data_IF_923410305633
#
_entry.id   IF_923410305633
#
_cell.length_a   1.000
_cell.length_b   1.000
_cell.length_c   1.000
_cell.angle_alpha   90.00
_cell.angle_beta   90.00
_cell.angle_gamma   90.00
#
_symmetry.space_group_name_H-M   'P 1'
#
loop_
_entity.id
_entity.type
_entity.pdbx_description
1 polymer ?
#
# COMPACT_ATOMS: atom_id res chain seq x y z
N UNK A 1 -8.45 15.97 -2.90
CA UNK A 1 -8.08 14.94 -1.25
C UNK A 1 -7.05 13.99 -2.31
N UNK A 2 -6.02 13.92 -1.12
CA UNK A 2 -4.69 13.15 -1.34
C UNK A 2 -4.39 11.70 -1.29
N UNK A 3 -5.54 11.85 -0.21
CA UNK A 3 -6.05 10.21 0.92
C UNK A 3 -7.05 9.61 0.70
N UNK A 4 -7.98 8.64 -0.28
CA UNK A 4 -8.98 8.41 -0.20
C UNK A 4 -9.57 7.66 1.02
N UNK A 5 -11.18 7.95 0.81
CA UNK A 5 -12.29 6.86 1.75
C UNK A 5 -12.38 5.92 0.89
N UNK A 6 -13.09 4.88 1.88
CA UNK A 6 -13.00 3.79 2.09
C UNK A 6 -13.98 3.25 0.53
N UNK A 7 -14.40 3.76 0.53
CA UNK A 7 -15.85 3.52 -0.49
C UNK A 7 -16.42 5.22 -0.95
N UNK A 8 -17.46 5.30 -1.98
CA UNK A 8 -18.02 6.30 -2.09
C UNK A 8 -19.90 5.80 -2.86
N UNK A 9 -20.57 6.09 -2.71
CA UNK A 9 -22.14 6.28 -2.89
C UNK A 9 -22.20 6.34 -4.44
N UNK A 10 -22.14 5.26 -5.32
CA UNK A 10 -22.15 5.88 -7.11
C UNK A 10 -23.08 6.67 -7.50
N UNK A 11 -24.79 6.95 -6.80
CA UNK A 11 -25.61 7.98 -7.43
C UNK A 11 -24.86 9.51 -6.71
N UNK A 12 -25.07 9.40 -5.80
CA UNK A 12 -24.52 10.76 -5.21
C UNK A 12 -22.94 10.99 -4.76
N UNK A 13 -22.61 10.65 -4.84
CA UNK A 13 -20.48 10.53 -4.84
C UNK A 13 -20.02 10.60 -3.58
N UNK A 14 -21.15 10.46 -2.52
CA UNK A 14 -21.39 10.93 -1.02
C UNK A 14 -20.24 9.63 -0.62
N UNK A 15 -18.84 10.28 0.08
CA UNK A 15 -18.66 9.63 0.30
C UNK A 15 -18.34 8.82 2.13
N UNK A 16 -17.84 7.52 1.97
CA UNK A 16 -18.70 6.43 3.02
C UNK A 16 -17.50 5.94 3.45
N UNK A 17 -17.53 5.20 4.69
CA UNK A 17 -16.70 4.53 5.44
C UNK A 17 -15.09 5.85 6.16
N UNK A 18 -14.31 5.07 6.29
CA UNK A 18 -13.23 5.84 6.70
C UNK A 18 -12.04 6.73 5.76
N UNK A 19 -11.39 7.87 6.07
CA UNK A 19 -10.57 8.24 4.90
C UNK A 19 -9.52 7.62 5.75
N UNK A 20 -8.58 7.51 4.46
CA UNK A 20 -7.16 6.38 5.06
C UNK A 20 -7.75 5.36 5.95
N UNK A 21 -8.21 4.79 5.40
CA UNK A 21 -8.01 2.68 5.77
C UNK A 21 -6.41 2.62 4.99
N UNK A 22 -5.65 2.24 6.03
CA UNK A 22 -4.77 1.92 5.37
C UNK A 22 -4.67 0.43 4.24
N UNK A 23 -4.67 -0.53 4.44
CA UNK A 23 -5.31 -1.55 3.83
C UNK A 23 -6.35 -0.95 2.42
N UNK A 24 -7.05 -0.20 2.25
CA UNK A 24 -7.50 0.25 1.30
C UNK A 24 -6.83 0.90 0.34
N UNK A 25 -6.34 2.31 1.32
CA UNK A 25 -5.25 2.95 0.54
C UNK A 25 -4.10 2.11 -0.70
N UNK A 26 -3.77 1.24 0.29
CA UNK A 26 -2.66 0.32 -0.71
C UNK A 26 -3.55 -0.40 -1.69
N UNK A 27 -4.44 -1.02 -1.56
CA UNK A 27 -5.14 -1.58 -2.72
C UNK A 27 -5.41 -0.80 -3.92
N UNK A 28 -5.98 0.98 -3.59
CA UNK A 28 -6.15 1.60 -4.48
C UNK A 28 -4.43 2.11 -5.61
N UNK A 29 -3.41 1.83 -4.28
CA UNK A 29 -2.32 2.38 -4.50
C UNK A 29 -1.45 1.42 -5.65
N UNK A 30 -2.25 -0.24 -5.26
CA UNK A 30 -1.63 -1.40 -5.98
C UNK A 30 -2.57 -1.34 -7.83
N UNK A 31 -3.81 -1.21 -7.56
CA UNK A 31 -4.56 -0.68 -8.87
C UNK A 31 -4.16 -0.05 -9.98
N UNK A 32 -3.72 1.49 -8.95
CA UNK A 32 -2.86 1.94 -10.30
C UNK A 32 -1.88 1.53 -11.02
N UNK A 33 -0.72 1.40 -10.18
CA UNK A 33 0.58 0.76 -9.72
C UNK A 33 0.54 -0.45 -10.72
N UNK A 34 -0.26 -1.50 -11.10
CA UNK A 34 -0.18 -2.53 -11.95
C UNK A 34 -0.89 -2.27 -13.25
N UNK A 35 -2.03 -1.25 -12.96
CA UNK A 35 -2.13 -0.73 -13.94
C UNK A 35 -1.42 0.28 -14.88
N UNK A 36 -0.46 0.27 -14.48
CA UNK A 36 0.55 1.47 -15.37
C UNK A 36 1.93 0.60 -15.97
N UNK A 37 2.30 -0.24 -14.74
CA UNK A 37 2.68 -1.50 -14.86
C UNK A 37 2.86 -2.61 -16.16
N UNK A 38 1.54 -2.61 -16.29
CA UNK A 38 0.54 -3.29 -17.44
C UNK A 38 0.58 -2.76 -18.50
N UNK A 39 0.61 -1.43 -18.66
CA UNK A 39 0.70 -0.56 -20.14
C UNK A 39 1.98 -0.33 -20.25
N UNK A 40 2.90 -0.23 -19.29
CA UNK A 40 4.42 -0.31 -19.65
C UNK A 40 4.96 -1.08 -20.82
N UNK A 41 4.10 -2.83 -20.87
CA UNK A 41 4.51 -3.53 -21.34
C UNK A 41 3.40 -3.15 -22.73
N UNK A 42 2.86 -2.76 -23.04
CA UNK A 42 2.17 -2.67 -23.95
C UNK A 42 2.38 -1.20 -24.68
N UNK A 43 2.18 -1.68 -26.15
CA UNK A 43 2.47 -0.39 -27.63
C UNK A 43 1.38 0.52 -26.97
N UNK A 44 1.60 2.08 -27.28
CA UNK A 44 0.81 2.92 -27.04
C UNK A 44 -0.33 3.85 -26.12
N UNK A 45 -1.03 3.80 -25.86
CA UNK A 45 -2.04 4.79 -24.43
C UNK A 45 -0.62 5.74 -23.97
N UNK A 46 0.07 6.56 -24.85
CA UNK A 46 0.74 7.39 -24.26
C UNK A 46 0.09 8.15 -22.78
N UNK A 47 -1.19 8.72 -23.21
CA UNK A 47 -2.03 9.73 -22.15
C UNK A 47 -2.41 8.83 -20.93
N UNK A 48 -2.88 7.64 -21.22
CA UNK A 48 -2.81 6.72 -20.00
C UNK A 48 -1.80 6.44 -18.82
N UNK A 49 -0.45 6.13 -20.01
CA UNK A 49 0.42 6.07 -18.93
C UNK A 49 0.77 7.26 -18.46
N UNK A 50 0.90 8.18 -18.79
CA UNK A 50 1.30 9.42 -18.02
C UNK A 50 0.26 9.91 -16.58
N UNK A 51 -0.87 9.46 -17.18
CA UNK A 51 -1.72 9.61 -16.31
C UNK A 51 -1.84 8.98 -15.12
N UNK A 52 -1.36 7.67 -15.27
CA UNK A 52 -1.09 6.53 -13.94
C UNK A 52 0.30 6.81 -13.25
N UNK A 53 0.90 7.16 -14.24
CA UNK A 53 2.61 7.57 -13.86
C UNK A 53 2.52 8.57 -12.43
N UNK A 54 1.69 9.90 -13.04
CA UNK A 54 1.14 10.82 -12.32
C UNK A 54 0.46 10.59 -10.77
N UNK A 55 -0.55 9.46 -11.11
CA UNK A 55 -1.77 9.26 -10.08
C UNK A 55 -0.40 8.26 -8.80
N UNK A 56 0.19 7.69 -9.63
CA UNK A 56 0.96 6.87 -8.65
C UNK A 56 2.15 7.56 -7.85
N UNK A 57 2.40 8.46 -8.42
CA UNK A 57 3.38 9.36 -7.62
C UNK A 57 2.65 10.33 -6.40
N UNK A 58 1.77 10.62 -7.10
CA UNK A 58 0.79 11.47 -5.73
C UNK A 58 -0.05 10.94 -5.16
N UNK A 59 -0.35 9.65 -4.82
CA UNK A 59 -0.93 8.75 -4.19
C UNK A 59 -0.04 8.07 -2.90
N UNK A 60 1.48 7.73 -3.54
CA UNK A 60 2.69 7.57 -2.99
C UNK A 60 3.15 8.71 -2.19
N UNK A 61 3.52 9.77 -3.02
CA UNK A 61 3.87 10.88 -1.98
C UNK A 61 2.77 11.66 -1.25
N UNK A 62 1.26 11.23 -0.91
CA UNK A 62 0.59 11.56 0.38
C UNK A 62 0.92 10.66 1.47
N UNK A 63 0.85 9.67 1.17
CA UNK A 63 0.58 8.48 1.70
C UNK A 63 2.43 8.43 2.99
N UNK A 64 3.21 8.98 2.40
CA UNK A 64 4.83 8.89 2.49
C UNK A 64 4.43 9.36 3.81
N UNK A 65 4.15 10.84 4.05
CA UNK A 65 3.93 11.64 5.12
C UNK A 65 2.85 11.35 6.87
N UNK A 66 2.91 10.08 6.10
CA UNK A 66 1.55 8.82 7.20
C UNK A 66 2.48 7.62 7.81
N UNK A 67 3.60 7.26 7.01
CA UNK A 67 3.96 6.60 7.54
C UNK A 67 5.40 6.37 8.28
N UNK A 68 5.46 5.77 9.53
CA UNK A 68 6.45 5.72 10.40
C UNK A 68 8.05 6.15 9.86
N UNK A 69 8.98 6.58 10.79
CA UNK A 69 10.36 6.82 10.61
C UNK A 69 10.64 5.15 10.23
N UNK A 70 10.03 3.99 11.19
CA UNK A 70 10.83 2.70 10.99
C UNK A 70 9.78 1.73 10.03
N UNK A 71 9.23 2.84 9.35
CA UNK A 71 8.60 1.80 8.17
C UNK A 71 7.03 1.22 8.50
N UNK A 72 6.98 1.50 9.88
CA UNK A 72 5.21 0.86 9.87
C UNK A 72 3.66 2.09 9.03
N UNK A 73 3.24 0.87 8.90
CA UNK A 73 2.22 1.56 8.55
C UNK A 73 0.92 1.03 9.45
N UNK A 74 0.29 1.94 9.65
CA UNK A 74 -1.12 2.15 10.54
C UNK A 74 -2.46 1.70 9.70
N UNK A 75 -3.25 1.37 10.47
CA UNK A 75 -4.39 0.21 10.26
C UNK A 75 -5.54 1.80 9.50
N UNK A 76 -5.43 3.04 10.39
CA UNK A 76 -5.83 3.97 10.10
C UNK A 76 -4.54 5.08 9.54
N UNK A 77 -3.93 5.08 8.57
CA UNK A 77 -3.12 6.44 8.19
C UNK A 77 -3.04 7.87 8.55
N UNK A 78 -4.44 8.08 8.61
CA UNK A 78 -4.57 9.25 9.25
C UNK A 78 -4.55 9.35 10.42
N UNK A 79 -4.85 8.62 11.38
CA UNK A 79 -4.58 8.63 13.15
C UNK A 79 -3.57 7.56 13.45
N UNK A 80 -2.51 8.11 14.46
CA UNK A 80 -1.30 7.37 14.75
C UNK A 80 -2.27 5.82 15.72
N UNK A 81 -2.34 4.67 15.20
CA UNK A 81 -3.10 3.56 15.23
C UNK A 81 -2.70 2.11 15.48
N UNK A 82 -2.79 1.11 15.48
CA UNK A 82 -2.35 0.05 15.40
C UNK A 82 -2.11 -0.71 13.84
N UNK A 83 -0.89 -0.87 14.58
CA UNK A 83 -0.07 -1.38 12.67
C UNK A 83 -0.76 -2.26 11.94
N UNK A 84 -0.42 -2.21 10.51
CA UNK A 84 -1.11 -3.33 10.04
C UNK A 84 0.17 -3.68 9.16
N UNK A 85 0.60 -4.97 9.14
CA UNK A 85 1.41 -5.47 8.45
C UNK A 85 0.88 -6.00 6.98
N UNK A 86 -0.77 -6.37 6.47
CA UNK A 86 -0.77 -5.80 5.50
C UNK A 86 -0.71 -4.77 4.54
N UNK A 87 -1.13 -3.46 5.48
CA UNK A 87 -0.98 -2.39 4.08
C UNK A 87 0.62 -1.88 4.68
N UNK A 88 1.04 -2.36 5.24
CA UNK A 88 3.05 -2.23 5.56
C UNK A 88 3.35 -3.16 3.83
N UNK A 89 3.01 -4.30 4.08
CA UNK A 89 3.34 -4.97 2.54
C UNK A 89 3.26 -4.37 1.38
N UNK A 90 1.75 -4.63 1.48
CA UNK A 90 1.25 -3.72 0.26
C UNK A 90 1.65 -2.86 -0.48
N UNK A 91 1.86 -1.59 0.39
CA UNK A 91 2.74 -0.13 -0.05
C UNK A 91 4.27 -0.44 0.12
N UNK A 92 4.81 -1.34 0.91
CA UNK A 92 6.19 -1.26 0.49
C UNK A 92 6.52 -1.86 -1.07
N UNK A 93 5.22 -3.08 -1.76
CA UNK A 93 5.71 -3.38 -2.49
C UNK A 93 5.52 -2.66 -3.62
N UNK A 94 4.47 -1.43 -3.94
CA UNK A 94 4.23 -0.27 -4.38
C UNK A 94 5.59 0.76 -4.50
N UNK A 95 6.15 1.21 -3.73
CA UNK A 95 7.08 2.05 -3.11
C UNK A 95 8.64 1.12 -3.65
N UNK A 96 8.96 0.19 -3.64
CA UNK A 96 9.88 -0.66 -4.06
C UNK A 96 9.83 -0.93 -5.69
N UNK A 97 8.79 -1.05 -6.54
CA UNK A 97 8.48 -0.99 -7.61
C UNK A 97 8.40 0.31 -8.17
N UNK A 98 8.26 1.71 -7.97
CA UNK A 98 8.12 2.82 -8.43
C UNK A 98 9.31 3.36 -8.00
N UNK A 99 10.08 2.97 -7.49
CA UNK A 99 11.46 3.35 -6.80
C UNK A 99 12.60 3.17 -7.86
N UNK A 100 12.62 1.24 -8.28
CA UNK A 100 12.64 0.69 -9.73
C UNK A 100 12.75 1.74 -11.10
N UNK A 101 11.18 1.60 -11.45
CA UNK A 101 11.08 2.77 -11.92
C UNK A 101 11.65 3.89 -12.43
N UNK A 102 11.66 4.48 -11.19
CA UNK A 102 11.65 6.15 -10.92
C UNK A 102 13.50 6.63 -10.55
N UNK A 103 13.98 5.34 -10.62
CA UNK A 103 15.31 5.82 -9.64
C UNK A 103 15.05 6.44 -8.39
N UNK A 104 14.58 6.25 -8.24
CA UNK A 104 14.05 7.19 -6.75
C UNK A 104 14.21 6.38 -5.11
N UNK A 105 15.64 7.53 -4.90
CA UNK A 105 16.46 6.98 -3.54
C UNK A 105 15.61 7.28 -2.57
N UNK A 106 14.64 8.06 -2.08
CA UNK A 106 13.60 8.13 -1.27
C UNK A 106 12.54 7.07 -0.86
N UNK A 107 12.07 6.28 -2.14
CA UNK A 107 11.04 5.42 -2.33
C UNK A 107 11.88 4.48 -1.90
N UNK A 108 13.00 4.03 -2.44
CA UNK A 108 13.73 3.14 -1.91
C UNK A 108 14.25 2.55 -0.69
N UNK A 109 14.65 4.06 0.07
CA UNK A 109 14.56 3.97 1.02
C UNK A 109 13.96 4.04 2.16
N UNK A 110 12.80 3.59 1.71
CA UNK A 110 11.55 3.80 2.90
C UNK A 110 11.13 2.51 2.20
N UNK A 111 10.88 1.69 1.17
CA UNK A 111 10.60 0.92 1.15
C UNK A 111 11.50 -0.57 1.87
N UNK A 112 13.10 -0.21 2.24
CA UNK A 112 14.03 -0.82 3.14
C UNK A 112 12.96 -0.66 3.93
N UNK A 113 12.96 0.55 4.94
CA UNK A 113 12.92 0.24 6.08
C UNK A 113 11.61 -0.32 6.50
N UNK A 114 10.24 -0.32 5.35
CA UNK A 114 9.03 -0.97 5.33
C UNK A 114 9.48 -2.92 5.22
N UNK A 115 10.31 -3.63 4.73
CA UNK A 115 10.69 -4.72 4.60
C UNK A 115 11.28 -4.91 6.21
N UNK A 116 12.37 -3.87 6.37
CA UNK A 116 12.97 -3.99 7.94
C UNK A 116 11.36 -4.57 8.90
N UNK A 117 11.12 -3.80 8.63
CA UNK A 117 9.64 -3.72 9.71
C UNK A 117 8.78 -5.24 9.36
N UNK A 118 8.33 -5.23 8.10
CA UNK A 118 7.19 -6.65 7.83
C UNK A 118 8.65 -7.97 8.65
N UNK A 119 10.07 -7.76 8.61
CA UNK A 119 11.22 -8.80 8.95
C UNK A 119 10.84 -9.08 10.57
N UNK A 120 10.25 -8.06 11.22
CA UNK A 120 9.73 -7.80 12.63
C UNK A 120 9.24 -8.43 13.19
N UNK A 121 7.87 -8.09 12.12
CA UNK A 121 6.58 -9.23 12.61
C UNK A 121 6.40 -10.53 11.79
N UNK A 122 7.48 -11.29 11.16
CA UNK A 122 7.66 -12.51 10.58
C UNK A 122 7.98 -13.28 11.70
N UNK A 123 7.24 -14.56 11.93
CA UNK A 123 6.97 -15.71 12.91
C UNK A 123 8.54 -16.20 12.26
N UNK A 124 8.84 -16.93 13.23
CA UNK A 124 10.12 -18.46 12.82
C UNK A 124 9.67 -19.29 11.66
N UNK A 125 8.27 -19.66 11.52
CA UNK A 125 8.15 -20.08 10.69
C UNK A 125 7.60 -19.39 9.35
N UNK A 126 8.00 -18.50 9.11
CA UNK A 126 8.23 -17.38 7.78
C UNK A 126 6.58 -16.82 7.51
N UNK A 127 6.07 -16.84 8.45
CA UNK A 127 4.34 -16.46 8.14
C UNK A 127 4.13 -14.66 8.89
N UNK A 128 3.94 -14.25 7.55
CA UNK A 128 3.94 -12.58 8.02
C UNK A 128 2.73 -12.07 8.91
N UNK A 129 2.70 -11.90 9.95
CA UNK A 129 1.77 -11.74 11.39
C UNK A 129 1.27 -10.31 11.39
N UNK A 130 0.14 -10.21 12.39
CA UNK A 130 -0.57 -8.90 12.43
C UNK A 130 -0.63 -8.06 11.97
N UNK A 131 -1.90 -8.50 10.77
CA UNK A 131 -2.62 -7.62 9.64
C UNK A 131 -3.70 -7.38 10.33
N UNK A 132 -4.66 -6.33 9.49
CA UNK A 132 -5.83 -6.33 10.42
C UNK A 132 -6.69 -7.30 9.66
N UNK A 133 -7.68 -7.43 10.25
CA UNK A 133 -8.77 -9.17 9.77
C UNK A 133 -9.90 -8.46 8.79
N UNK A 134 -10.85 -9.18 8.38
CA UNK A 134 -11.50 -8.83 7.10
C UNK A 134 -12.73 -7.87 7.91
N UNK A 135 -12.98 -6.87 7.12
CA UNK A 135 -14.03 -5.69 7.32
C UNK A 135 -15.62 -6.57 7.04
N UNK A 136 -16.79 -6.90 7.93
CA UNK A 136 -17.83 -7.20 7.85
C UNK A 136 -18.64 -5.80 7.06
N UNK A 137 -18.05 -4.66 6.94
CA UNK A 137 -18.98 -3.85 5.58
C UNK A 137 -18.39 -2.58 6.12
N UNK A 138 -18.31 -1.42 4.77
CA UNK A 138 -18.28 0.00 5.34
C UNK A 138 -18.81 0.35 6.45
N UNK A 139 -17.52 0.83 7.47
CA UNK A 139 -17.56 1.18 8.61
C UNK A 139 -17.28 0.52 9.76
N UNK A 140 -17.14 -0.71 9.23
CA UNK A 140 -17.06 -1.95 10.49
C UNK A 140 -15.88 -2.57 10.34
N UNK A 141 -15.20 -1.79 10.63
CA UNK A 141 -13.37 -2.34 10.14
C UNK A 141 -12.93 -3.29 12.04
N UNK A 142 -12.45 -4.29 11.22
CA UNK A 142 -11.68 -4.90 12.18
C UNK A 142 -10.71 -4.52 12.98
N UNK A 143 -11.00 -4.82 14.66
CA UNK A 143 -9.88 -4.91 15.27
C UNK A 143 -8.89 -6.12 15.54
N UNK A 144 -9.08 -7.31 15.39
CA UNK A 144 -8.99 -8.32 15.28
C UNK A 144 -7.14 -7.82 14.50
N UNK A 145 -6.07 -8.35 14.96
CA UNK A 145 -4.90 -8.92 14.22
C UNK A 145 -5.11 -10.27 13.97
N UNK A 146 -4.40 -10.73 12.37
CA UNK A 146 -4.79 -11.83 12.19
C UNK A 146 -3.61 -12.26 11.29
N UNK A 147 -2.96 -13.11 10.46
CA UNK A 147 -2.01 -13.53 9.53
C UNK A 147 -3.56 -13.57 8.20
N UNK A 148 -2.95 -12.63 6.62
CA UNK A 148 -3.25 -13.26 5.78
C UNK A 148 -2.79 -12.67 4.61
N UNK A 149 -3.37 -13.69 3.77
CA UNK A 149 -2.49 -14.44 2.20
C UNK A 149 -1.86 -12.65 1.45
N UNK A 150 -2.27 -11.78 2.12
CA UNK A 150 -2.22 -10.34 1.18
C UNK A 150 -1.05 -9.99 1.79
N UNK A 151 -0.91 -10.01 2.82
CA UNK A 151 0.03 -9.62 3.25
C UNK A 151 1.68 -10.29 3.26
N UNK A 152 1.86 -11.80 3.02
CA UNK A 152 2.58 -12.82 2.52
C UNK A 152 3.10 -12.52 1.41
N UNK A 153 2.39 -12.47 0.59
CA UNK A 153 2.34 -12.39 -1.22
C UNK A 153 3.54 -10.78 -1.30
N UNK A 154 2.89 -9.65 -0.80
CA UNK A 154 3.54 -8.45 -1.13
C UNK A 154 4.77 -8.11 -0.40
N UNK A 155 4.78 -8.99 0.53
CA UNK A 155 6.51 -9.01 1.81
C UNK A 155 6.87 -9.06 0.71
N UNK A 156 7.04 -11.09 -0.25
CA UNK A 156 7.88 -11.75 -0.65
C UNK A 156 8.22 -10.95 -2.24
N UNK A 157 7.10 -10.46 -2.83
CA UNK A 157 7.31 -9.23 -3.67
C UNK A 157 8.41 -8.56 -3.38
N UNK A 158 7.93 -7.81 -2.27
CA UNK A 158 9.05 -6.42 -2.19
C UNK A 158 10.58 -6.93 -2.06
N UNK A 159 10.46 -8.07 -1.55
CA UNK A 159 11.90 -8.65 -1.00
C UNK A 159 12.47 -8.83 -2.50
N UNK A 160 11.80 -9.94 -3.34
CA UNK A 160 12.20 -9.65 -4.54
C UNK A 160 12.46 -8.66 -5.50
N UNK A 161 11.53 -7.62 -5.52
CA UNK A 161 12.58 -6.11 -5.83
C UNK A 161 13.67 -6.02 -5.58
N UNK A 162 13.46 -5.87 -4.47
CA UNK A 162 14.96 -5.25 -3.46
C UNK A 162 15.80 -5.61 -3.57
N UNK A 163 16.02 -7.22 -4.01
CA UNK A 163 17.20 -8.21 -3.89
C UNK A 163 18.30 -8.12 -5.26
N UNK A 164 17.43 -7.11 -5.80
CA UNK A 164 18.40 -6.97 -7.53
C UNK A 164 18.78 -5.75 -7.56
#
# INVERSE_FOLDING_TARGET
MKIPFHSFKEESYELLGVCGWGRGCAWWAIGIIDSLKALLQSDGHNKEKAELLKLSIEILDALKGYIHDDGTVDRMVLNFSIPDSSACAMLAYCYSYMADLLKNDEYKNLAIKMKEKLRSVTRRSGIVDLSQGDTHGIGFYSEKLCVVPAAQGFAIATSEILGK
#
